data_IF_300244704780
#
_entry.id   IF_300244704780
#
_cell.length_a   1.000
_cell.length_b   1.000
_cell.length_c   1.000
_cell.angle_alpha   90.00
_cell.angle_beta   90.00
_cell.angle_gamma   90.00
#
_symmetry.space_group_name_H-M   'P 1'
#
loop_
_entity.id
_entity.type
_entity.pdbx_description
1 polymer ?
#
# COMPACT_ATOMS: atom_id res chain seq x y z
N UNK A 1 -10.11 -4.81 19.69
CA UNK A 1 -9.36 -4.40 18.52
C UNK A 1 -7.95 -4.84 18.80
N UNK A 2 -7.03 -4.11 19.85
CA UNK A 2 -6.07 -4.39 20.14
C UNK A 2 -5.38 -5.60 19.77
N UNK A 3 -5.57 -7.23 20.32
CA UNK A 3 -5.43 -8.31 20.01
C UNK A 3 -5.06 -8.96 18.92
N UNK A 4 -6.11 -8.47 17.99
CA UNK A 4 -6.65 -8.25 16.31
C UNK A 4 -5.25 -7.68 15.46
N UNK A 5 -5.17 -6.34 16.24
CA UNK A 5 -4.30 -5.74 15.40
C UNK A 5 -3.11 -6.49 15.71
N UNK A 6 -2.43 -6.86 17.03
CA UNK A 6 -1.44 -7.13 17.25
C UNK A 6 -0.86 -8.83 16.48
N UNK A 7 -2.01 -9.77 16.25
CA UNK A 7 -1.93 -11.01 15.78
C UNK A 7 -1.80 -10.44 14.25
N UNK A 8 -2.28 -9.27 13.65
CA UNK A 8 -2.44 -9.00 12.03
C UNK A 8 -0.77 -8.42 11.59
N UNK A 9 0.11 -7.62 13.12
CA UNK A 9 0.89 -7.15 12.73
C UNK A 9 2.64 -8.48 12.98
N UNK A 10 2.18 -9.74 13.52
CA UNK A 10 3.16 -10.40 13.47
C UNK A 10 3.00 -11.49 12.50
N UNK A 11 4.46 -11.88 13.06
CA UNK A 11 4.23 -13.30 11.47
C UNK A 11 3.91 -14.56 11.96
N UNK A 12 3.16 -14.66 12.68
CA UNK A 12 2.50 -15.79 12.66
C UNK A 12 1.77 -16.26 11.79
N UNK A 13 0.72 -15.00 11.65
CA UNK A 13 -0.29 -15.20 10.00
C UNK A 13 0.22 -15.29 8.90
N UNK A 14 1.49 -15.21 9.03
CA UNK A 14 2.10 -15.39 8.04
C UNK A 14 2.95 -16.84 7.59
N UNK A 15 2.77 -17.95 8.50
CA UNK A 15 3.68 -18.87 8.50
C UNK A 15 2.86 -20.00 7.39
N UNK A 16 3.69 -20.44 6.62
CA UNK A 16 4.10 -20.94 5.32
C UNK A 16 3.19 -19.76 4.05
N UNK A 17 2.99 -18.47 4.50
CA UNK A 17 3.01 -18.12 3.25
C UNK A 17 4.08 -16.67 2.80
N UNK A 18 4.33 -16.19 1.35
CA UNK A 18 5.11 -14.90 1.34
C UNK A 18 4.31 -13.77 1.72
N UNK A 19 5.60 -13.21 2.29
CA UNK A 19 4.89 -11.54 2.67
C UNK A 19 5.25 -10.50 1.58
N UNK A 20 4.98 -9.46 1.45
CA UNK A 20 4.91 -8.53 0.56
C UNK A 20 5.17 -7.02 1.39
N UNK A 21 6.32 -7.19 1.52
CA UNK A 21 6.60 -5.55 2.71
C UNK A 21 6.79 -4.06 1.77
N UNK A 22 6.49 -4.47 0.91
CA UNK A 22 6.74 -3.48 -0.51
C UNK A 22 6.02 -1.52 0.52
N UNK A 23 4.62 -2.36 0.91
CA UNK A 23 3.98 -0.62 1.80
C UNK A 23 4.90 -0.19 2.71
N UNK A 24 5.12 -0.96 3.67
CA UNK A 24 6.17 -0.80 4.71
C UNK A 24 7.95 0.27 4.52
N UNK A 25 8.27 -0.54 3.50
CA UNK A 25 9.39 -0.19 2.63
C UNK A 25 9.18 1.39 2.39
N UNK A 26 8.52 1.58 1.24
CA UNK A 26 7.66 2.77 0.75
C UNK A 26 7.33 4.17 1.56
N UNK A 27 6.83 3.36 2.83
CA UNK A 27 6.53 4.25 4.34
C UNK A 27 7.09 4.69 4.82
N UNK A 28 8.52 3.92 5.13
CA UNK A 28 9.31 4.20 6.32
C UNK A 28 10.22 5.51 5.61
N UNK A 29 10.55 5.63 4.04
CA UNK A 29 10.82 6.60 4.14
C UNK A 29 10.08 7.92 4.11
N UNK A 30 8.38 7.79 3.75
CA UNK A 30 7.96 8.49 4.21
C UNK A 30 7.69 9.58 5.48
N UNK A 31 8.05 8.52 6.43
CA UNK A 31 8.39 9.14 7.51
C UNK A 31 9.62 9.67 7.81
N UNK A 32 10.52 9.16 7.12
CA UNK A 32 11.75 9.42 7.81
C UNK A 32 12.47 10.86 7.26
N UNK A 33 11.54 11.43 6.17
CA UNK A 33 11.86 12.75 5.49
C UNK A 33 10.75 13.27 5.95
N UNK A 34 9.81 13.18 6.12
CA UNK A 34 8.28 14.28 6.64
C UNK A 34 7.95 14.21 7.57
N UNK A 35 8.59 13.39 8.83
CA UNK A 35 8.39 12.91 9.93
C UNK A 35 6.53 12.72 10.13
N UNK A 36 6.01 11.92 8.91
CA UNK A 36 4.76 11.61 8.66
C UNK A 36 4.41 10.84 9.88
N UNK A 37 3.28 10.23 10.55
CA UNK A 37 2.67 9.39 11.51
C UNK A 37 2.67 7.69 11.02
N UNK A 38 3.11 7.23 11.15
CA UNK A 38 3.36 5.76 10.33
C UNK A 38 2.30 4.91 9.52
N UNK A 39 1.26 5.10 10.48
CA UNK A 39 -0.36 4.97 10.41
C UNK A 39 -1.00 5.80 9.07
N UNK A 40 -0.62 7.10 8.95
CA UNK A 40 -0.74 7.99 7.90
C UNK A 40 -0.52 8.04 6.57
N UNK A 41 1.00 7.43 6.73
CA UNK A 41 1.90 7.16 5.63
C UNK A 41 1.49 5.68 5.41
N UNK A 42 0.81 4.94 5.69
CA UNK A 42 0.37 3.57 5.19
C UNK A 42 -1.08 3.61 4.86
N UNK A 43 -2.05 4.73 5.35
CA UNK A 43 -2.99 4.87 4.76
C UNK A 43 -3.14 5.52 3.31
N UNK A 44 -2.14 6.35 3.06
CA UNK A 44 -1.57 7.49 1.86
C UNK A 44 -0.96 6.12 0.53
N UNK A 45 -0.14 5.54 1.07
CA UNK A 45 0.82 4.42 0.50
C UNK A 45 -0.05 3.21 -0.11
N UNK A 46 -1.32 2.77 1.03
CA UNK A 46 -1.49 1.69 0.44
C UNK A 46 -2.88 1.21 -0.44
N UNK A 47 -3.59 2.39 -0.76
CA UNK A 47 -4.31 2.16 -1.87
C UNK A 47 -4.08 2.25 -2.85
N UNK A 48 -3.15 2.91 -2.99
CA UNK A 48 -2.22 3.73 -4.58
C UNK A 48 -1.31 2.38 -4.94
N UNK A 49 -0.57 1.85 -3.91
CA UNK A 49 -0.10 0.16 -3.78
C UNK A 49 -0.95 -0.62 -4.51
N UNK A 50 -1.50 -0.79 -4.18
CA UNK A 50 -2.70 -1.84 -4.62
C UNK A 50 -3.32 -1.86 -5.97
N UNK A 51 -3.57 -0.18 -6.24
CA UNK A 51 -3.76 -0.27 -8.04
C UNK A 51 -2.97 -0.45 -8.42
N UNK A 52 -1.39 -0.39 -7.93
CA UNK A 52 -0.26 -0.90 -9.02
C UNK A 52 -0.14 -1.96 -9.12
N UNK A 53 -0.63 -3.22 -8.27
CA UNK A 53 -0.06 -4.29 -8.38
C UNK A 53 -1.41 -5.10 -8.47
N UNK A 54 -2.54 -4.79 -8.31
CA UNK A 54 -3.33 -5.63 -8.84
C UNK A 54 -3.43 -6.43 -10.05
N UNK A 55 -3.31 -6.15 -11.15
CA UNK A 55 -3.02 -6.54 -12.33
C UNK A 55 -2.85 -7.97 -12.12
N UNK A 56 -1.23 -7.78 -11.01
CA UNK A 56 -0.28 -9.29 -10.95
C UNK A 56 -1.19 -10.37 -10.07
N UNK A 57 -2.56 -10.18 -9.41
CA UNK A 57 -3.04 -10.76 -8.32
C UNK A 57 -4.46 -10.81 -8.30
N UNK A 58 -5.20 -10.53 -9.53
CA UNK A 58 -6.33 -10.06 -9.67
C UNK A 58 -7.63 -10.87 -8.80
N UNK A 59 -7.40 -11.95 -8.81
CA UNK A 59 -8.11 -12.94 -7.95
C UNK A 59 -8.01 -12.84 -6.38
N UNK A 60 -6.70 -12.50 -5.84
CA UNK A 60 -6.72 -12.06 -4.40
C UNK A 60 -6.99 -10.90 -3.91
N UNK A 61 -7.25 -9.61 -4.97
CA UNK A 61 -7.63 -8.79 -4.45
C UNK A 61 -9.30 -8.57 -4.52
N UNK A 62 -9.46 -9.23 -5.57
CA UNK A 62 -11.24 -9.43 -5.77
C UNK A 62 -11.26 -10.12 -4.35
N UNK A 63 -11.29 -11.37 -3.91
CA UNK A 63 -11.62 -11.98 -2.76
C UNK A 63 -11.73 -10.87 -1.83
N UNK A 64 -10.53 -10.55 -1.52
CA UNK A 64 -10.69 -9.53 -0.21
C UNK A 64 -11.90 -8.83 -0.49
N UNK A 65 -12.11 -8.13 -1.75
CA UNK A 65 -13.55 -7.31 -1.79
C UNK A 65 -14.77 -7.95 -1.43
N UNK A 66 -14.77 -9.20 -1.87
CA UNK A 66 -16.11 -10.12 -1.99
C UNK A 66 -16.42 -10.69 -0.17
N UNK A 67 -15.01 -10.47 0.26
CA UNK A 67 -15.08 -11.42 1.83
C UNK A 67 -15.63 -10.24 2.92
N UNK A 68 -14.60 -8.88 2.61
CA UNK A 68 -14.24 -7.98 3.47
C UNK A 68 -15.33 -6.64 2.97
N UNK A 69 -15.70 -6.68 1.81
CA UNK A 69 -16.94 -5.15 1.30
C UNK A 69 -17.71 -6.18 0.92
N UNK A 70 -18.15 -7.41 0.72
CA UNK A 70 -19.30 -8.28 0.05
C UNK A 70 -19.59 -7.21 -1.50
N UNK A 71 -18.67 -7.52 -2.29
CA UNK A 71 -18.80 -6.91 -3.62
C UNK A 71 -19.00 -8.09 -4.65
N UNK A 72 -20.08 -7.91 -4.90
CA UNK A 72 -20.88 -9.11 -5.87
C UNK A 72 -20.30 -8.93 -7.18
N UNK A 73 -19.29 -8.49 -7.66
CA UNK A 73 -18.66 -8.73 -8.98
C UNK A 73 -18.02 -10.11 -9.21
N UNK A 74 -18.52 -10.48 -11.03
CA UNK A 74 -18.14 -11.76 -10.98
C UNK A 74 -16.35 -11.79 -11.94
N UNK A 75 -16.06 -10.65 -12.32
CA UNK A 75 -15.01 -10.56 -12.93
C UNK A 75 -13.67 -10.15 -12.33
N UNK A 76 -13.17 -10.19 -11.74
CA UNK A 76 -11.58 -10.17 -10.40
C UNK A 76 -11.09 -8.62 -10.93
N UNK A 77 -10.72 -8.47 -12.09
CA UNK A 77 -10.02 -7.04 -12.64
C UNK A 77 -11.35 -6.03 -11.78
N UNK A 78 -12.36 -5.90 -12.34
CA UNK A 78 -13.00 -5.29 -11.71
C UNK A 78 -13.79 -5.46 -10.35
N UNK A 79 -14.04 -6.78 -9.95
CA UNK A 79 -13.55 -6.83 -8.43
C UNK A 79 -12.71 -6.20 -7.45
N UNK A 80 -11.22 -6.13 -8.35
CA UNK A 80 -10.07 -5.88 -7.58
C UNK A 80 -10.26 -4.57 -7.59
N UNK A 81 -10.67 -3.72 -8.47
CA UNK A 81 -10.76 -2.28 -8.38
C UNK A 81 -11.71 -1.89 -7.43
N UNK A 82 -12.98 -2.18 -7.64
CA UNK A 82 -13.75 -2.44 -6.23
C UNK A 82 -13.32 -2.37 -5.30
N UNK A 83 -12.49 -3.06 -4.72
CA UNK A 83 -11.92 -4.03 -3.41
C UNK A 83 -11.30 -2.34 -3.08
N UNK A 84 -10.48 -2.00 -4.01
CA UNK A 84 -9.59 -1.02 -3.39
C UNK A 84 -10.31 0.19 -3.53
N UNK A 85 -10.67 0.70 -4.31
CA UNK A 85 -11.81 1.90 -4.07
C UNK A 85 -12.83 1.85 -2.78
N UNK A 86 -13.75 0.79 -2.15
CA UNK A 86 -13.90 0.50 -0.99
C UNK A 86 -12.93 0.76 0.31
N UNK A 87 -11.39 0.05 0.15
CA UNK A 87 -10.93 0.63 0.97
C UNK A 87 -10.03 1.44 1.23
N UNK A 88 -10.08 2.76 0.06
CA UNK A 88 -9.66 3.92 -0.01
C UNK A 88 -11.36 4.89 0.88
N UNK A 89 -12.10 4.83 0.39
CA UNK A 89 -13.40 5.33 0.98
C UNK A 89 -13.45 4.91 2.34
N UNK A 90 -12.75 4.00 2.87
CA UNK A 90 -13.46 3.58 4.26
C UNK A 90 -12.29 3.85 5.25
N UNK A 91 -10.90 4.31 4.46
CA UNK A 91 -9.75 4.97 5.30
C UNK A 91 -10.00 6.86 5.03
N UNK A 92 -10.81 6.88 4.35
CA UNK A 92 -11.88 8.41 4.54
C UNK A 92 -12.38 8.89 5.38
N UNK A 93 -13.41 7.59 5.47
CA UNK A 93 -14.55 7.59 6.59
C UNK A 93 -13.99 7.89 7.83
N UNK A 94 -12.47 6.88 7.82
CA UNK A 94 -11.51 7.39 9.38
C UNK A 94 -11.34 8.65 9.56
N UNK A 95 -11.45 9.60 8.42
CA UNK A 95 -11.04 10.37 8.48
C UNK A 95 -9.47 11.04 8.12
N UNK A 96 -8.62 10.02 7.78
CA UNK A 96 -7.82 10.27 7.46
C UNK A 96 -7.16 10.40 5.68
N UNK A 97 -5.78 10.65 5.67
CA UNK A 97 -5.46 11.05 4.12
C UNK A 97 -5.69 9.71 3.26
N UNK A 98 -6.07 9.91 2.05
CA UNK A 98 -5.35 8.93 0.94
C UNK A 98 -4.37 9.61 0.13
N UNK A 99 -3.85 11.30 -0.01
CA UNK A 99 -2.84 11.72 -0.79
C UNK A 99 -2.08 12.26 -0.25
N UNK A 100 -0.93 12.56 -0.88
CA UNK A 100 0.48 13.19 -0.42
C UNK A 100 0.26 14.86 -0.18
N UNK A 101 -0.59 15.01 -1.32
CA UNK A 101 -1.25 16.68 -1.41
C UNK A 101 -1.99 16.80 -0.33
N UNK A 102 -2.78 16.50 -0.07
CA UNK A 102 -3.86 16.07 1.75
C UNK A 102 -2.92 16.58 2.77
N UNK A 103 -1.53 16.33 2.90
CA UNK A 103 -0.98 16.59 3.95
C UNK A 103 0.70 17.76 3.57
N UNK A 104 0.24 18.10 2.56
CA UNK A 104 1.38 19.42 1.75
C UNK A 104 2.61 18.83 1.32
N UNK A 105 2.46 17.67 1.10
CA UNK A 105 3.83 16.89 0.57
C UNK A 105 3.73 16.67 -1.36
N UNK A 106 4.86 17.26 -2.09
CA UNK A 106 4.68 17.02 -3.39
C UNK A 106 6.03 15.96 -3.69
N UNK A 107 6.43 16.39 -4.66
CA UNK A 107 7.32 14.99 -5.37
C UNK A 107 9.22 15.53 -5.27
N UNK A 108 9.27 16.58 -4.25
CA UNK A 108 10.93 17.16 -4.45
C UNK A 108 11.31 16.01 -3.86
N UNK A 109 11.50 15.00 -3.42
CA UNK A 109 12.46 14.12 -2.51
C UNK A 109 12.02 12.36 -3.12
N UNK A 110 10.90 12.21 -3.83
CA UNK A 110 10.93 10.54 -4.62
C UNK A 110 12.18 10.09 -4.64
N UNK A 111 13.17 10.56 -5.76
CA UNK A 111 14.30 10.03 -5.75
C UNK A 111 14.53 9.82 -4.83
N UNK A 112 15.04 11.01 -4.04
CA UNK A 112 15.88 10.18 -2.78
C UNK A 112 15.35 9.26 -1.86
N UNK A 113 14.08 9.20 -1.45
CA UNK A 113 13.26 8.29 -1.10
C UNK A 113 13.37 7.04 -1.52
N UNK A 114 13.49 6.89 -3.07
CA UNK A 114 13.82 6.11 -3.92
C UNK A 114 15.62 5.01 -3.71
N UNK A 115 16.29 6.02 -3.52
CA UNK A 115 17.68 5.56 -3.78
C UNK A 115 17.53 5.17 -2.00
N UNK A 116 17.04 5.44 -1.03
CA UNK A 116 17.39 5.23 0.13
C UNK A 116 16.95 4.18 0.62
N UNK A 117 15.57 3.76 -0.28
CA UNK A 117 14.78 2.60 0.12
C UNK A 117 15.77 1.20 -0.51
N UNK A 118 16.56 1.14 -1.93
CA UNK A 118 16.98 0.16 -2.78
C UNK A 118 18.17 0.09 -1.67
N UNK A 119 18.97 1.32 -1.55
CA UNK A 119 20.35 1.33 -0.80
C UNK A 119 20.25 0.43 0.64
N UNK A 120 19.27 0.64 1.38
CA UNK A 120 18.74 -0.21 2.57
C UNK A 120 17.66 -1.30 2.89
N UNK A 121 16.82 -1.72 1.68
CA UNK A 121 16.55 -3.46 1.68
C UNK A 121 16.67 -3.95 -0.06
N UNK A 122 17.17 -3.31 -0.97
CA UNK A 122 17.45 -3.64 -2.61
C UNK A 122 16.41 -3.64 -2.95
N UNK A 123 16.36 -4.54 -4.18
CA UNK A 123 14.97 -4.98 -5.20
C UNK A 123 14.14 -5.98 -3.94
N UNK A 124 12.64 -5.67 -3.88
CA UNK A 124 11.91 -5.85 -2.99
C UNK A 124 10.47 -6.07 -3.15
N UNK A 125 10.28 -6.87 -2.83
CA UNK A 125 8.01 -7.14 -3.72
C UNK A 125 8.17 -8.71 -3.97
N UNK A 126 6.88 -9.41 -3.29
CA UNK A 126 6.56 -10.25 -4.54
C UNK A 126 5.69 -10.60 -5.58
N UNK A 127 4.65 -9.84 -5.92
CA UNK A 127 3.91 -9.44 -6.91
C UNK A 127 4.56 -8.42 -7.88
N UNK A 128 5.44 -7.50 -7.79
CA UNK A 128 6.27 -6.60 -8.87
C UNK A 128 7.56 -6.54 -7.80
N UNK A 129 8.42 -6.92 -8.48
CA UNK A 129 10.30 -6.21 -7.99
C UNK A 129 9.93 -4.66 -8.38
N UNK A 130 10.04 -4.15 -7.07
CA UNK A 130 10.35 -2.42 -7.38
C UNK A 130 11.74 -1.93 -7.80
N UNK A 131 12.08 -1.20 -8.44
CA UNK A 131 13.37 -0.72 -8.80
C UNK A 131 13.56 0.97 -8.78
N UNK A 132 14.46 1.55 -8.96
CA UNK A 132 14.29 2.89 -8.73
C UNK A 132 12.93 3.72 -9.43
N UNK A 133 12.65 3.70 -10.81
CA UNK A 133 12.14 4.25 -11.87
C UNK A 133 10.68 3.50 -11.38
N UNK A 134 10.02 2.60 -11.21
CA UNK A 134 9.02 1.84 -10.39
C UNK A 134 8.33 2.68 -9.31
N UNK A 135 9.40 2.51 -8.10
CA UNK A 135 9.30 3.35 -6.67
C UNK A 135 8.71 4.86 -6.99
N UNK A 136 9.67 5.82 -8.02
CA UNK A 136 9.07 6.93 -8.33
C UNK A 136 7.91 7.07 -8.91
N UNK A 137 7.10 6.07 -9.48
CA UNK A 137 6.29 5.89 -10.46
C UNK A 137 5.03 5.61 -9.11
N UNK A 138 5.46 4.91 -8.41
CA UNK A 138 4.55 4.67 -6.81
C UNK A 138 4.48 5.73 -5.86
N UNK A 139 5.23 6.61 -5.73
CA UNK A 139 5.03 7.86 -5.48
C UNK A 139 4.01 8.98 -6.08
N UNK A 140 4.64 9.18 -7.20
CA UNK A 140 3.39 9.71 -7.90
C UNK A 140 2.04 9.26 -7.95
N UNK A 141 1.72 8.11 -7.82
CA UNK A 141 0.35 7.41 -7.59
C UNK A 141 -0.50 8.01 -6.18
N UNK A 142 0.79 8.56 -5.38
CA UNK A 142 0.01 9.11 -4.04
C UNK A 142 -0.06 10.37 -3.92
N UNK A 143 0.19 11.04 -5.34
CA UNK A 143 0.18 12.62 -5.08
C UNK A 143 -1.42 12.96 -4.94
#
# INVERSE_FOLDING_TARGET
MLLASTFACVDILHLGSKQDPSSHHLEHELSAIYDVTHGVGLAIILPSLLRYLYKGAPDRFAKFGRVVFGIEENDDEKAALMSIDALEQFIRELGMPTHLREIGIGDEHFEEMADKVLRDVGPFGDIHIFDKESIIEMYRLCL
#
